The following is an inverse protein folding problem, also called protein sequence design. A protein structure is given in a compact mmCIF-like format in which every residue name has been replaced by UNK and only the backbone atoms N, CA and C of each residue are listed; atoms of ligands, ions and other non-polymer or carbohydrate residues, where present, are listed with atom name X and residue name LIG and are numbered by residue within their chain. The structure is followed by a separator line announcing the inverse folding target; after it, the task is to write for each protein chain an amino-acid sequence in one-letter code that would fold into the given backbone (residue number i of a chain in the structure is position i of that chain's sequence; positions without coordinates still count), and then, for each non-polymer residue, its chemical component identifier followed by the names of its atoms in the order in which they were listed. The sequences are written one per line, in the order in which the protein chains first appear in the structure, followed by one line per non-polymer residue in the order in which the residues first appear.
data_IF_292702201259
#
_entry.id   IF_292702201259
#
_cell.length_a   1.000
_cell.length_b   1.000
_cell.length_c   1.000
_cell.angle_alpha   90.00
_cell.angle_beta   90.00
_cell.angle_gamma   90.00
#
_symmetry.space_group_name_H-M   'P 1'
#
loop_
_entity.id
_entity.type
_entity.pdbx_description
1 polymer ?
#
# COMPACT_ATOMS: atom_id res chain seq x y z
N UNK A 1 -28.06 -48.74 2.76
CA UNK A 1 -28.07 -47.23 3.96
C UNK A 1 -29.30 -46.47 3.10
N UNK A 2 -30.48 -47.10 3.37
CA UNK A 2 -31.35 -46.76 4.33
C UNK A 2 -32.25 -45.16 3.64
N UNK A 3 -32.43 -45.40 2.72
CA UNK A 3 -33.64 -44.28 2.05
C UNK A 3 -35.36 -44.51 2.81
N UNK A 4 -35.45 -43.72 3.87
CA UNK A 4 -36.78 -43.51 4.74
C UNK A 4 -37.62 -42.68 3.69
N UNK A 5 -38.83 -42.60 2.99
CA UNK A 5 -40.17 -43.43 3.52
C UNK A 5 -40.73 -42.32 3.93
N UNK A 6 -41.65 -41.39 3.42
CA UNK A 6 -42.80 -41.65 4.04
C UNK A 6 -43.84 -40.57 2.39
N UNK A 7 -44.50 -41.43 1.93
CA UNK A 7 -45.10 -41.43 0.81
C UNK A 7 -46.70 -41.03 1.21
N UNK A 8 -47.33 -40.06 1.63
CA UNK A 8 -48.33 -39.68 1.81
C UNK A 8 -48.64 -38.83 0.81
N UNK A 9 -49.58 -39.22 -0.08
CA UNK A 9 -50.80 -38.53 -0.93
C UNK A 9 -51.59 -37.90 -0.55
N UNK A 10 -51.89 -36.57 -0.23
CA UNK A 10 -52.76 -35.93 -0.16
C UNK A 10 -52.98 -35.03 -1.30
N UNK A 11 -53.80 -34.98 -2.54
CA UNK A 11 -54.22 -34.53 -3.22
C UNK A 11 -55.60 -34.06 -2.31
N UNK A 12 -55.76 -32.45 -2.05
CA UNK A 12 -56.87 -31.82 -2.67
C UNK A 12 -56.90 -30.03 -1.91
N UNK A 13 -57.55 -29.17 -3.09
CA UNK A 13 -58.10 -28.37 -2.86
C UNK A 13 -57.58 -27.15 -2.90
N UNK A 14 -58.34 -26.07 -3.62
CA UNK A 14 -58.01 -24.95 -4.25
C UNK A 14 -57.93 -23.45 -3.40
N UNK A 15 -56.89 -22.62 -4.01
CA UNK A 15 -57.40 -21.12 -3.18
C UNK A 15 -56.00 -20.44 -3.87
N UNK A 16 -55.81 -19.26 -4.24
CA UNK A 16 -54.74 -18.37 -4.91
C UNK A 16 -54.12 -17.52 -3.43
N UNK A 17 -52.70 -18.08 -2.96
CA UNK A 17 -52.32 -17.39 -2.02
C UNK A 17 -51.79 -15.64 -2.40
N UNK A 18 -52.26 -14.75 -1.31
CA UNK A 18 -52.09 -13.57 -1.89
C UNK A 18 -50.44 -12.47 -2.20
N UNK A 19 -50.98 -12.17 -2.97
CA UNK A 19 -49.42 -11.17 -3.47
C UNK A 19 -49.23 -10.43 -2.42
N UNK A 20 -47.86 -10.23 -0.95
CA UNK A 20 -47.24 -9.93 -0.31
C UNK A 20 -46.29 -9.21 -1.07
N UNK A 21 -46.48 -8.42 -1.43
CA UNK A 21 -45.31 -7.57 -1.69
C UNK A 21 -44.49 -7.04 -0.64
N UNK A 22 -43.57 -7.51 -0.66
CA UNK A 22 -42.47 -7.08 0.43
C UNK A 22 -41.58 -5.88 -0.02
N UNK A 23 -42.52 -4.87 0.06
CA UNK A 23 -41.92 -3.05 0.00
C UNK A 23 -40.12 -2.97 0.50
N UNK A 24 -39.78 -3.62 -0.24
CA UNK A 24 -38.03 -3.41 -0.43
C UNK A 24 -38.18 -1.71 -1.00
N UNK A 25 -38.24 -1.20 0.66
CA UNK A 25 -37.10 0.40 0.50
C UNK A 25 -36.30 0.43 -0.12
N UNK A 26 -35.88 0.29 -1.74
CA UNK A 26 -34.74 0.60 -2.38
C UNK A 26 -34.19 2.33 -2.39
N UNK A 27 -33.87 2.62 -0.94
CA UNK A 27 -33.67 3.86 -1.16
C UNK A 27 -32.54 4.16 -2.40
N UNK A 28 -32.96 4.93 -3.37
CA UNK A 28 -32.21 5.24 -4.31
C UNK A 28 -30.83 6.20 -4.50
N UNK A 29 -30.48 5.60 -2.92
CA UNK A 29 -29.26 6.07 -2.51
C UNK A 29 -28.13 4.63 -3.07
N UNK A 30 -28.90 3.18 -3.15
CA UNK A 30 -27.85 2.53 -2.97
C UNK A 30 -27.16 2.45 -4.40
N UNK A 31 -27.94 2.46 -5.54
CA UNK A 31 -26.84 2.48 -6.83
C UNK A 31 -26.02 3.58 -6.27
N UNK A 32 -26.20 4.86 -6.33
CA UNK A 32 -25.05 5.96 -6.08
C UNK A 32 -23.64 5.67 -5.04
N UNK A 33 -24.19 4.63 -3.85
CA UNK A 33 -23.26 4.69 -2.83
C UNK A 33 -22.75 3.47 -3.39
N UNK A 34 -23.01 2.45 -4.33
CA UNK A 34 -22.25 1.36 -4.98
C UNK A 34 -21.14 2.05 -6.42
N UNK A 35 -21.77 2.94 -6.64
CA UNK A 35 -21.33 3.40 -7.90
C UNK A 35 -20.13 4.22 -7.12
N UNK A 36 -20.14 5.15 -6.44
CA UNK A 36 -19.03 5.87 -5.72
C UNK A 36 -17.89 4.65 -5.10
N UNK A 37 -18.46 3.45 -4.07
CA UNK A 37 -17.32 3.05 -3.85
C UNK A 37 -16.47 1.67 -5.07
N UNK A 38 -17.22 1.78 -5.87
CA UNK A 38 -16.82 1.12 -7.23
C UNK A 38 -15.49 2.09 -8.12
N UNK A 39 -15.79 3.58 -7.80
CA UNK A 39 -14.70 4.11 -8.33
C UNK A 39 -13.75 4.99 -7.33
N UNK A 40 -13.83 4.10 -6.32
CA UNK A 40 -12.66 4.43 -4.95
C UNK A 40 -11.24 3.66 -4.92
N UNK A 41 -11.32 2.97 -6.31
CA UNK A 41 -10.27 1.56 -6.14
C UNK A 41 -9.14 2.19 -6.64
N UNK A 42 -9.14 3.86 -6.96
CA UNK A 42 -7.57 4.16 -7.15
C UNK A 42 -6.64 4.52 -6.37
N UNK A 43 -5.95 3.83 -5.96
CA UNK A 43 -4.96 4.40 -5.25
C UNK A 43 -3.77 4.71 -6.27
N UNK A 44 -3.45 5.97 -6.17
CA UNK A 44 -2.40 6.57 -6.84
C UNK A 44 -0.94 6.44 -6.02
N UNK A 45 -0.50 5.64 -5.45
CA UNK A 45 0.94 5.34 -4.97
C UNK A 45 2.02 5.03 -5.98
N UNK A 46 2.62 5.97 -6.86
CA UNK A 46 4.10 5.04 -7.31
C UNK A 46 4.67 6.02 -7.77
N UNK A 47 5.88 6.44 -6.53
CA UNK A 47 7.01 6.67 -6.53
C UNK A 47 7.98 5.85 -5.79
N UNK A 48 8.02 4.95 -6.39
CA UNK A 48 9.16 3.77 -6.39
C UNK A 48 10.33 4.19 -6.20
N UNK A 49 11.33 4.13 -5.38
CA UNK A 49 12.36 4.36 -4.86
C UNK A 49 13.28 2.53 -5.25
N UNK A 50 14.05 1.87 -6.41
CA UNK A 50 14.53 1.13 -6.08
C UNK A 50 15.89 1.42 -5.43
N UNK A 51 16.21 0.59 -4.75
CA UNK A 51 17.49 0.14 -3.69
C UNK A 51 17.97 -1.07 -3.52
N UNK A 52 19.07 -1.67 -2.92
CA UNK A 52 19.23 -3.26 -2.93
C UNK A 52 18.60 -3.57 -1.42
N UNK A 53 18.41 -4.29 -1.55
CA UNK A 53 17.51 -5.40 -0.16
C UNK A 53 18.39 -4.97 0.88
N UNK A 54 19.94 -5.56 0.66
CA UNK A 54 20.60 -5.79 1.71
C UNK A 54 22.09 -4.88 1.26
N UNK A 55 22.88 -4.25 1.85
CA UNK A 55 24.42 -4.23 1.52
C UNK A 55 25.13 -4.19 2.76
N UNK A 56 26.13 -5.16 2.64
CA UNK A 56 26.95 -5.78 3.86
C UNK A 56 28.49 -5.36 3.66
N UNK A 57 29.77 -5.35 4.71
CA UNK A 57 31.03 -4.99 4.40
C UNK A 57 31.45 -5.60 5.60
N UNK A 58 32.87 -5.88 5.32
CA UNK A 58 34.07 -6.06 6.00
C UNK A 58 33.95 -4.94 7.39
N UNK A 59 34.41 -4.91 8.33
CA UNK A 59 34.97 -3.70 9.37
C UNK A 59 35.64 -3.07 8.74
N UNK A 60 35.42 -1.67 9.16
CA UNK A 60 36.34 -0.86 8.03
C UNK A 60 35.86 -0.50 6.61
N UNK A 61 35.16 -0.94 6.03
CA UNK A 61 35.21 -1.02 4.41
C UNK A 61 34.12 0.11 4.47
N UNK A 62 34.26 0.80 3.58
CA UNK A 62 32.97 1.43 2.70
C UNK A 62 31.89 0.59 2.55
N UNK A 63 30.77 1.06 3.01
CA UNK A 63 29.55 1.12 1.94
C UNK A 63 28.85 2.07 1.53
N UNK A 64 28.30 1.21 0.11
CA UNK A 64 27.96 2.70 -0.64
C UNK A 64 26.17 1.65 -1.11
N UNK A 65 25.47 2.94 -0.41
CA UNK A 65 24.21 2.68 -0.51
C UNK A 65 23.49 3.59 -1.60
N UNK A 66 23.12 3.00 -2.25
CA UNK A 66 22.33 3.72 -4.09
C UNK A 66 20.85 3.76 -4.35
N UNK A 67 20.30 4.56 -4.38
CA UNK A 67 18.96 4.98 -4.30
C UNK A 67 18.94 5.52 -5.55
N UNK A 68 17.79 4.82 -6.69
CA UNK A 68 17.37 5.43 -7.72
C UNK A 68 15.63 5.52 -8.36
N UNK A 69 15.63 6.60 -8.44
CA UNK A 69 13.96 7.25 -8.71
C UNK A 69 13.71 7.35 -10.22
N UNK A 70 12.82 8.33 -10.48
CA UNK A 70 12.26 8.39 -11.79
C UNK A 70 12.68 10.12 -12.09
N UNK A 71 12.60 10.57 -12.84
CA UNK A 71 13.09 12.04 -13.04
C UNK A 71 11.91 13.44 -12.54
N UNK A 72 11.18 12.69 -12.34
CA UNK A 72 9.99 13.76 -11.24
C UNK A 72 9.98 13.21 -9.65
N UNK A 73 11.03 12.54 -8.90
CA UNK A 73 11.15 12.17 -7.98
C UNK A 73 12.57 12.79 -7.59
N UNK A 74 13.40 11.74 -7.74
CA UNK A 74 14.70 11.98 -7.09
C UNK A 74 15.58 12.95 -8.31
N UNK A 75 15.22 12.96 -9.41
CA UNK A 75 15.75 13.63 -10.69
C UNK A 75 15.18 15.12 -10.37
N UNK A 76 13.94 15.63 -10.34
CA UNK A 76 13.99 16.87 -10.25
C UNK A 76 14.56 17.72 -8.82
N UNK A 77 14.31 16.77 -7.99
CA UNK A 77 14.64 17.26 -6.25
C UNK A 77 16.11 17.00 -6.19
N UNK A 78 16.77 18.33 -5.20
CA UNK A 78 17.51 18.35 -5.18
C UNK A 78 17.88 18.49 -3.74
N UNK A 79 16.44 17.54 -3.11
CA UNK A 79 16.73 17.18 -1.61
C UNK A 79 16.06 15.30 -1.21
N UNK A 80 17.07 15.21 -1.52
CA UNK A 80 17.47 13.40 -1.34
C UNK A 80 18.29 13.30 0.40
N UNK A 81 17.32 12.72 1.29
CA UNK A 81 17.84 12.49 2.67
C UNK A 81 18.14 10.92 2.70
N UNK A 82 19.19 10.75 3.79
CA UNK A 82 19.23 9.21 4.25
C UNK A 82 18.71 9.16 5.43
N UNK A 83 18.05 8.21 6.02
CA UNK A 83 17.37 7.73 7.07
C UNK A 83 17.93 6.33 7.30
N UNK A 84 18.33 6.56 8.85
CA UNK A 84 19.03 4.85 9.69
C UNK A 84 17.23 4.58 10.28
N UNK A 85 16.51 3.66 10.18
CA UNK A 85 15.83 3.29 11.46
C UNK A 85 16.52 2.20 12.02
N UNK A 86 16.40 2.37 13.37
CA UNK A 86 16.98 1.14 14.37
C UNK A 86 15.86 0.08 14.61
N UNK A 87 16.06 -0.92 15.04
CA UNK A 87 14.42 -1.81 15.83
C UNK A 87 14.41 -0.91 17.21
N UNK A 88 13.22 -0.84 17.56
CA UNK A 88 13.03 0.24 18.92
C UNK A 88 13.45 1.54 18.95
N UNK A 89 13.93 2.15 17.59
CA UNK A 89 14.03 3.66 17.93
C UNK A 89 13.36 4.42 17.13
N UNK A 90 13.06 6.01 17.22
CA UNK A 90 12.51 6.77 16.44
C UNK A 90 13.87 6.81 15.10
N UNK A 91 13.45 6.95 13.97
CA UNK A 91 13.69 7.63 12.80
C UNK A 91 14.87 8.44 12.81
N UNK A 92 16.37 8.40 12.49
CA UNK A 92 17.36 9.00 13.11
C UNK A 92 17.66 9.55 11.17
N UNK A 93 18.19 10.82 10.91
CA UNK A 93 18.44 11.29 9.96
C UNK A 93 20.15 11.50 9.90
N UNK A 94 20.67 10.54 8.83
CA UNK A 94 22.18 10.41 8.52
C UNK A 94 22.59 11.91 7.32
N UNK A 95 21.60 12.15 6.74
CA UNK A 95 22.39 12.71 5.45
C UNK A 95 20.66 13.44 4.82
N UNK A 96 20.97 15.13 5.05
CA UNK A 96 19.25 16.00 4.40
C UNK A 96 20.32 16.87 3.18
N UNK A 97 19.60 17.06 2.45
CA UNK A 97 19.68 18.17 1.36
C UNK A 97 20.99 17.22 0.38
N UNK A 98 20.95 16.29 -0.11
CA UNK A 98 21.96 15.08 -0.54
C UNK A 98 22.90 15.00 -0.01
N UNK A 99 23.64 15.83 0.47
CA UNK A 99 25.26 15.86 0.89
C UNK A 99 25.37 16.40 2.05
N UNK A 100 24.36 17.34 3.38
CA UNK A 100 24.66 17.77 4.11
C UNK A 100 24.41 16.82 5.51
N UNK A 101 24.83 16.54 6.51
CA UNK A 101 24.99 16.03 7.37
C UNK A 101 24.36 16.87 8.85
N UNK A 102 23.73 15.61 9.60
CA UNK A 102 23.04 16.89 11.17
C UNK A 102 24.09 16.86 11.88
N UNK A 103 24.54 17.88 12.65
CA UNK A 103 25.62 18.32 13.78
C UNK A 103 25.94 17.16 14.44
N UNK A 104 26.85 16.69 14.53
CA UNK A 104 27.55 15.62 16.04
C UNK A 104 27.09 14.19 15.04
N UNK A 105 27.07 14.30 13.95
CA UNK A 105 26.87 12.83 13.26
C UNK A 105 28.45 12.64 12.27
N UNK A 106 28.04 11.45 12.29
CA UNK A 106 30.15 11.03 12.15
C UNK A 106 30.86 10.71 10.85
N UNK A 107 31.34 11.88 10.56
CA UNK A 107 32.11 12.07 9.39
C UNK A 107 32.04 10.93 8.47
N UNK A 108 32.19 10.07 8.57
CA UNK A 108 32.49 8.39 8.16
C UNK A 108 31.06 8.26 7.06
N UNK A 109 30.37 9.20 6.70
CA UNK A 109 28.99 9.06 5.78
C UNK A 109 29.46 10.16 4.69
N UNK A 110 28.83 9.60 3.95
CA UNK A 110 28.72 10.88 2.75
C UNK A 110 27.72 11.11 1.54
N UNK A 111 26.90 11.81 1.30
CA UNK A 111 26.34 11.82 0.23
C UNK A 111 26.32 12.19 -1.09
N UNK A 112 25.88 12.00 -2.02
CA UNK A 112 25.98 12.86 -3.07
C UNK A 112 24.39 12.44 -4.09
N UNK A 113 24.49 12.81 -5.07
CA UNK A 113 23.50 12.78 -6.46
C UNK A 113 23.88 13.17 -7.57
N UNK A 114 23.57 11.80 -8.85
CA UNK A 114 24.00 11.54 -10.13
C UNK A 114 22.07 11.92 -10.88
N UNK A 115 21.73 12.57 -11.33
CA UNK A 115 20.67 12.55 -12.14
C UNK A 115 19.06 12.31 -11.57
N UNK A 116 18.93 10.64 -12.06
CA UNK A 116 17.86 10.09 -11.00
C UNK A 116 18.20 9.52 -9.60
N UNK A 117 19.32 9.01 -9.76
CA UNK A 117 20.50 8.34 -8.72
C UNK A 117 21.04 9.19 -7.74
N UNK A 118 20.92 8.73 -6.45
CA UNK A 118 21.63 9.48 -5.07
C UNK A 118 22.37 8.23 -4.25
N UNK A 119 22.78 8.20 -3.87
CA UNK A 119 24.04 7.62 -3.02
C UNK A 119 24.83 8.22 -1.98
#
# INVERSE_FOLDING_TARGET
MKMGRDDRRLCSAEGPLKRESVMTSTMGWSPLLLTLLAHCTGSWAQSVLTQPASVSGALGQRVTISCTGSSSNVGYSSYVGLYQQLPGTGLKTIIYNTNTRPSGFPDRFSGSKSGSTAT
#
